data_IF_017894793641
#
_entry.id   IF_017894793641
#
_cell.length_a   1.000
_cell.length_b   1.000
_cell.length_c   1.000
_cell.angle_alpha   90.00
_cell.angle_beta   90.00
_cell.angle_gamma   90.00
#
_symmetry.space_group_name_H-M   'P 1'
#
loop_
_entity.id
_entity.type
_entity.pdbx_description
1 polymer ?
#
# COMPACT_ATOMS: atom_id res chain seq x y z
N UNK A 1 47.14 -41.82 6.95
CA UNK A 1 46.07 -42.65 7.39
C UNK A 1 45.05 -42.75 6.59
N UNK A 2 45.01 -43.69 5.75
CA UNK A 2 44.14 -45.46 6.36
C UNK A 2 42.77 -45.11 6.72
N UNK A 3 41.85 -45.66 7.15
CA UNK A 3 41.29 -47.12 5.90
C UNK A 3 40.01 -47.43 6.41
N UNK A 4 39.69 -48.13 5.62
CA UNK A 4 38.47 -48.99 5.16
C UNK A 4 36.83 -48.11 5.36
N UNK A 5 35.70 -49.07 5.23
CA UNK A 5 35.10 -49.79 4.07
C UNK A 5 34.02 -50.60 4.21
N UNK A 6 33.94 -51.08 3.02
CA UNK A 6 32.93 -52.18 2.27
C UNK A 6 31.67 -52.15 3.09
N UNK A 7 30.20 -53.16 2.24
CA UNK A 7 30.27 -53.37 0.97
C UNK A 7 29.11 -54.08 0.49
N UNK A 8 28.93 -54.26 -0.38
CA UNK A 8 27.91 -56.04 -0.96
C UNK A 8 26.90 -56.43 -0.79
N UNK A 9 25.33 -57.24 -1.34
CA UNK A 9 25.58 -57.33 -2.63
C UNK A 9 24.09 -58.29 -2.79
N UNK A 10 23.55 -58.11 -4.10
CA UNK A 10 22.45 -59.19 -4.46
C UNK A 10 21.32 -59.64 -4.42
N UNK A 11 20.06 -59.52 -5.06
CA UNK A 11 18.99 -60.27 -5.69
C UNK A 11 18.74 -61.74 -5.00
N UNK A 12 17.53 -61.78 -5.62
CA UNK A 12 17.01 -63.09 -6.30
C UNK A 12 15.49 -62.67 -7.29
N UNK A 13 15.14 -63.43 -8.11
CA UNK A 13 13.73 -63.60 -8.59
C UNK A 13 12.79 -64.70 -7.85
N UNK A 14 11.78 -64.28 -7.55
CA UNK A 14 10.53 -65.31 -8.13
C UNK A 14 9.93 -65.35 -8.92
N UNK A 15 9.45 -66.28 -9.91
CA UNK A 15 8.41 -66.78 -11.02
C UNK A 15 7.68 -67.43 -10.28
N UNK A 16 6.15 -66.78 -10.77
CA UNK A 16 4.91 -68.38 -10.36
C UNK A 16 4.15 -68.67 -12.00
N UNK A 17 4.61 -69.48 -11.98
CA UNK A 17 3.90 -70.55 -13.46
C UNK A 17 2.66 -70.52 -12.93
N UNK A 18 1.33 -70.89 -13.96
CA UNK A 18 0.21 -71.49 -13.86
C UNK A 18 0.00 -71.77 -14.97
N UNK A 19 -0.56 -73.21 -15.18
CA UNK A 19 -0.63 -74.08 -16.37
C UNK A 19 -1.90 -74.23 -17.07
N UNK A 20 -2.27 -73.94 -18.12
CA UNK A 20 -2.66 -75.02 -19.11
C UNK A 20 -4.42 -75.85 -18.59
N UNK A 21 -5.51 -75.64 -19.17
CA UNK A 21 -6.20 -76.74 -19.70
C UNK A 21 -7.32 -76.21 -21.08
N UNK A 22 -7.54 -77.23 -22.37
CA UNK A 22 -8.12 -76.87 -23.24
C UNK A 22 -9.87 -77.91 -22.73
N UNK A 23 -10.37 -77.31 -23.23
CA UNK A 23 -11.56 -77.73 -23.83
C UNK A 23 -12.65 -77.19 -25.15
N UNK A 24 -12.71 -78.28 -25.79
CA UNK A 24 -13.32 -78.27 -27.05
C UNK A 24 -15.14 -78.30 -27.16
N UNK A 25 -15.65 -77.82 -27.76
CA UNK A 25 -17.16 -78.53 -28.28
C UNK A 25 -17.45 -77.06 -29.95
N UNK A 26 -17.96 -78.27 -30.18
CA UNK A 26 -18.55 -77.90 -32.04
C UNK A 26 -19.62 -77.98 -31.91
N UNK A 27 -20.46 -77.48 -32.42
CA UNK A 27 -21.70 -77.78 -32.84
C UNK A 27 -22.15 -76.70 -34.27
N UNK A 28 -23.28 -77.22 -35.03
CA UNK A 28 -23.17 -76.84 -36.81
C UNK A 28 -23.78 -76.66 -37.34
N UNK A 29 -23.87 -75.75 -38.34
CA UNK A 29 -24.78 -74.81 -39.59
C UNK A 29 -25.88 -73.87 -39.44
N UNK A 30 -25.59 -72.90 -39.84
CA UNK A 30 -26.96 -72.88 -40.54
C UNK A 30 -26.18 -71.25 -41.89
N UNK A 31 -26.58 -70.96 -42.93
CA UNK A 31 -26.29 -69.92 -43.72
C UNK A 31 -27.32 -69.23 -43.85
N UNK A 32 -27.48 -67.93 -43.52
CA UNK A 32 -27.57 -67.00 -44.41
C UNK A 32 -27.06 -65.98 -44.71
N UNK A 33 -26.79 -65.85 -46.56
CA UNK A 33 -26.15 -64.73 -46.98
C UNK A 33 -27.69 -63.54 -47.45
N UNK A 34 -27.37 -62.44 -46.51
CA UNK A 34 -28.03 -61.08 -46.90
C UNK A 34 -27.00 -60.15 -47.69
N UNK A 35 -27.12 -59.78 -49.02
CA UNK A 35 -26.10 -58.74 -49.57
C UNK A 35 -26.63 -57.14 -48.98
N UNK A 36 -26.24 -57.01 -47.59
CA UNK A 36 -26.16 -55.74 -47.69
C UNK A 36 -24.71 -53.96 -48.13
N UNK A 37 -25.80 -52.85 -49.28
CA UNK A 37 -24.91 -52.09 -49.46
C UNK A 37 -24.33 -51.56 -48.60
N UNK A 38 -23.17 -51.47 -48.62
CA UNK A 38 -22.52 -50.44 -47.73
C UNK A 38 -23.09 -48.89 -48.01
N UNK A 39 -23.74 -47.97 -47.44
CA UNK A 39 -22.82 -46.82 -47.39
C UNK A 39 -22.59 -46.29 -46.50
N UNK A 40 -21.35 -45.36 -46.37
CA UNK A 40 -20.58 -45.23 -45.29
C UNK A 40 -20.80 -44.32 -44.46
N UNK A 41 -21.44 -44.82 -43.14
CA UNK A 41 -21.49 -43.80 -42.03
C UNK A 41 -20.56 -42.95 -41.83
N UNK A 42 -20.65 -41.61 -42.11
CA UNK A 42 -19.90 -40.60 -41.44
C UNK A 42 -19.84 -40.38 -39.89
N UNK A 43 -18.32 -41.00 -39.10
CA UNK A 43 -17.92 -40.92 -37.51
C UNK A 43 -18.33 -39.57 -37.33
N UNK A 44 -19.34 -39.18 -36.83
CA UNK A 44 -19.12 -38.35 -36.05
C UNK A 44 -18.56 -38.27 -34.79
N UNK A 45 -17.13 -37.72 -34.47
CA UNK A 45 -16.62 -37.91 -33.39
C UNK A 45 -16.17 -36.68 -31.88
N UNK A 46 -17.32 -37.22 -31.06
CA UNK A 46 -17.50 -36.56 -30.05
C UNK A 46 -16.34 -35.54 -29.32
N UNK A 47 -15.17 -36.29 -29.59
CA UNK A 47 -14.34 -35.53 -28.47
C UNK A 47 -13.35 -34.61 -28.86
N UNK A 48 -13.51 -33.94 -29.84
CA UNK A 48 -12.92 -32.29 -30.11
C UNK A 48 -13.69 -31.15 -29.64
N UNK A 49 -14.97 -31.23 -29.16
CA UNK A 49 -15.79 -30.64 -28.50
C UNK A 49 -14.67 -30.54 -26.88
N UNK A 50 -14.69 -31.33 -26.01
CA UNK A 50 -14.35 -31.41 -24.85
C UNK A 50 -12.92 -31.21 -24.40
N UNK A 51 -12.25 -31.94 -25.71
CA UNK A 51 -10.59 -31.32 -25.74
C UNK A 51 -10.73 -29.45 -26.12
N UNK A 52 -11.54 -29.10 -26.73
CA UNK A 52 -11.61 -27.57 -26.79
C UNK A 52 -11.79 -26.76 -25.65
N UNK A 53 -13.04 -27.19 -25.35
CA UNK A 53 -13.84 -26.64 -23.81
C UNK A 53 -12.62 -26.94 -22.90
N UNK A 54 -11.76 -27.66 -22.40
CA UNK A 54 -11.25 -28.13 -21.44
C UNK A 54 -9.91 -27.04 -21.48
N UNK A 55 -9.24 -27.13 -22.71
CA UNK A 55 -8.31 -25.79 -23.18
C UNK A 55 -8.16 -24.56 -23.02
N UNK A 56 -9.85 -24.15 -23.62
CA UNK A 56 -10.03 -22.81 -23.34
C UNK A 56 -10.06 -22.12 -21.70
N UNK A 57 -10.91 -23.52 -21.08
CA UNK A 57 -11.31 -22.67 -19.52
C UNK A 57 -9.92 -23.29 -18.77
N UNK A 58 -8.84 -23.56 -19.55
CA UNK A 58 -7.26 -24.17 -18.71
C UNK A 58 -6.72 -22.96 -19.22
N UNK A 59 -6.60 -22.35 -20.31
CA UNK A 59 -5.79 -20.98 -20.89
C UNK A 59 -6.61 -19.69 -20.06
N UNK A 60 -8.25 -19.84 -20.08
CA UNK A 60 -8.59 -18.82 -18.96
C UNK A 60 -8.06 -18.49 -17.19
N UNK A 61 -8.32 -19.78 -17.23
CA UNK A 61 -7.34 -19.90 -15.28
C UNK A 61 -5.98 -19.60 -15.71
N UNK A 62 -5.12 -19.81 -16.66
CA UNK A 62 -3.85 -19.37 -16.62
C UNK A 62 -3.45 -17.70 -16.72
N UNK A 63 -4.90 -17.41 -17.24
CA UNK A 63 -4.72 -15.88 -17.70
C UNK A 63 -4.98 -15.14 -16.84
N UNK A 64 -6.20 -15.60 -15.64
CA UNK A 64 -6.62 -15.15 -14.25
C UNK A 64 -5.44 -15.53 -13.20
N UNK A 65 -4.72 -16.65 -13.00
CA UNK A 65 -3.69 -16.86 -12.95
C UNK A 65 -2.43 -15.70 -12.67
N UNK A 66 -2.05 -15.23 -13.84
CA UNK A 66 -1.14 -14.77 -14.37
C UNK A 66 -1.60 -13.09 -13.70
N UNK A 67 -2.75 -13.20 -14.33
CA UNK A 67 -3.64 -11.60 -13.52
C UNK A 67 -3.07 -11.16 -11.98
N UNK A 68 -3.50 -12.20 -10.96
CA UNK A 68 -3.68 -12.58 -9.71
C UNK A 68 -2.07 -12.04 -9.08
N UNK A 69 -1.21 -13.18 -9.91
CA UNK A 69 -0.11 -13.06 -9.65
C UNK A 69 0.72 -11.38 -9.68
N UNK A 70 0.32 -10.82 -11.04
CA UNK A 70 0.58 -9.72 -11.32
C UNK A 70 0.43 -8.34 -9.73
N UNK A 71 -1.10 -8.50 -9.45
CA UNK A 71 -1.48 -7.67 -8.70
C UNK A 71 -0.71 -8.51 -7.12
N UNK A 72 -0.43 -9.44 -6.82
CA UNK A 72 0.16 -9.88 -5.61
C UNK A 72 1.78 -9.56 -5.33
N UNK A 73 2.15 -9.39 -6.73
CA UNK A 73 3.83 -8.43 -7.12
C UNK A 73 3.66 -7.26 -6.42
N UNK A 74 2.53 -6.58 -7.20
CA UNK A 74 2.07 -4.79 -6.54
C UNK A 74 2.28 -4.63 -5.44
N UNK A 75 0.93 -5.32 -4.60
CA UNK A 75 0.58 -5.25 -3.24
C UNK A 75 2.07 -5.57 -2.56
N UNK A 76 2.89 -6.78 -2.72
CA UNK A 76 4.22 -7.13 -1.91
C UNK A 76 5.30 -6.01 -2.24
N UNK A 77 4.74 -4.96 -3.17
CA UNK A 77 6.04 -3.96 -3.32
C UNK A 77 5.39 -2.78 -2.85
N UNK A 78 4.17 -2.64 -2.33
CA UNK A 78 3.68 -1.43 -1.49
C UNK A 78 4.41 -1.78 -0.32
N UNK A 79 3.39 -2.75 0.35
CA UNK A 79 4.12 -3.47 1.52
C UNK A 79 5.49 -3.61 2.17
N UNK A 80 6.05 -3.38 1.06
CA UNK A 80 7.52 -2.95 1.40
C UNK A 80 8.20 -2.21 1.72
N UNK A 81 7.12 -0.96 1.68
CA UNK A 81 7.72 0.55 2.01
C UNK A 81 7.01 1.43 2.67
N UNK A 82 5.86 0.65 2.60
CA UNK A 82 4.53 1.27 3.01
C UNK A 82 3.71 0.81 4.23
N UNK A 83 2.77 1.40 5.27
CA UNK A 83 2.33 1.01 6.50
C UNK A 83 0.86 0.36 6.10
N UNK A 84 0.67 -0.60 5.42
CA UNK A 84 -0.25 -1.23 5.57
C UNK A 84 -1.60 -2.20 6.78
N UNK A 85 -2.65 -1.63 6.61
CA UNK A 85 -3.48 -2.19 7.39
C UNK A 85 -4.90 -2.74 6.98
N UNK A 86 -5.70 -3.70 7.59
CA UNK A 86 -7.24 -3.80 7.21
C UNK A 86 -8.10 -4.10 8.08
N UNK A 87 -9.26 -3.53 7.71
CA UNK A 87 -10.23 -3.39 9.28
C UNK A 87 -11.66 -4.38 8.41
N UNK A 88 -12.00 -5.52 9.73
CA UNK A 88 -13.64 -5.95 8.75
C UNK A 88 -14.30 -4.63 9.15
N UNK A 89 -15.76 -5.19 9.13
CA UNK A 89 -16.97 -4.06 8.67
C UNK A 89 -17.37 -3.61 10.17
N UNK A 90 -16.85 -4.35 11.04
CA UNK A 90 -16.40 -3.91 12.32
C UNK A 90 -15.93 -3.04 13.05
N UNK A 91 -14.89 -2.35 11.90
CA UNK A 91 -13.42 -1.25 12.52
C UNK A 91 -12.43 -2.24 13.57
N UNK A 92 -12.58 -3.34 12.89
CA UNK A 92 -11.52 -4.31 13.93
C UNK A 92 -10.44 -4.51 13.15
N UNK A 93 -8.95 -4.49 13.31
CA UNK A 93 -7.95 -4.84 12.67
C UNK A 93 -7.96 -6.18 12.56
N UNK A 94 -8.40 -6.96 11.12
CA UNK A 94 -7.79 -7.96 10.52
C UNK A 94 -6.26 -8.31 10.06
N UNK A 95 -5.45 -7.40 9.46
CA UNK A 95 -4.27 -7.59 9.03
C UNK A 95 -3.49 -5.93 9.21
N UNK A 96 -2.21 -6.04 10.10
CA UNK A 96 -1.72 -5.09 9.84
C UNK A 96 -0.01 -5.71 9.32
N UNK A 97 0.48 -5.13 8.91
CA UNK A 97 2.03 -5.13 7.91
C UNK A 97 2.92 -4.76 9.23
N UNK A 98 4.04 -5.58 8.97
CA UNK A 98 5.20 -5.47 10.16
C UNK A 98 5.92 -3.68 10.20
N UNK A 99 5.55 -2.81 8.82
CA UNK A 99 5.86 -1.52 8.84
C UNK A 99 5.15 -0.42 9.64
N UNK A 100 3.87 -0.84 9.58
CA UNK A 100 2.39 -0.23 10.78
C UNK A 100 2.83 -0.77 12.33
N UNK A 101 3.16 -2.36 12.20
CA UNK A 101 3.76 -2.49 13.52
C UNK A 101 4.80 -1.70 13.70
N UNK A 102 5.64 -2.01 13.52
CA UNK A 102 6.76 -1.35 13.96
C UNK A 102 7.27 0.35 14.15
N UNK A 103 5.84 1.21 12.97
CA UNK A 103 5.65 2.61 12.66
C UNK A 103 5.45 3.00 14.58
N UNK A 104 4.33 2.09 15.07
CA UNK A 104 3.30 2.60 16.22
C UNK A 104 3.70 1.54 17.27
N UNK A 105 5.08 0.55 17.28
CA UNK A 105 5.24 0.25 18.21
C UNK A 105 4.54 -0.88 18.95
N UNK A 106 3.22 -1.64 18.29
CA UNK A 106 3.06 -2.85 18.92
C UNK A 106 3.19 -3.94 18.30
N UNK A 107 2.86 -5.17 18.96
CA UNK A 107 3.19 -6.80 17.87
C UNK A 107 1.75 -6.56 17.32
N UNK A 108 2.03 -7.74 16.42
CA UNK A 108 0.43 -8.46 15.67
C UNK A 108 -0.68 -9.14 16.86
N UNK A 109 0.00 -9.34 17.77
CA UNK A 109 -0.90 -10.05 18.89
C UNK A 109 -1.52 -8.96 19.46
N UNK A 110 -0.95 -7.78 19.87
CA UNK A 110 -1.74 -6.94 20.50
C UNK A 110 -3.05 -6.37 20.10
N UNK A 111 -2.61 -6.19 18.70
CA UNK A 111 -3.60 -5.51 17.84
C UNK A 111 -4.67 -6.22 16.79
N UNK A 112 -4.88 -7.42 16.72
CA UNK A 112 -5.17 -8.02 15.37
C UNK A 112 -6.65 -8.90 16.39
N UNK A 113 -7.89 -7.82 16.05
CA UNK A 113 -9.26 -8.28 16.72
C UNK A 113 -9.62 -6.71 17.39
N UNK A 114 -8.37 -6.12 17.87
CA UNK A 114 -9.07 -4.93 18.45
C UNK A 114 -9.49 -3.62 17.54
N UNK A 115 -10.31 -2.91 18.26
CA UNK A 115 -11.07 -1.64 17.40
C UNK A 115 -10.07 -0.90 17.35
N UNK A 116 -9.55 -0.08 15.89
CA UNK A 116 -8.96 0.69 15.43
C UNK A 116 -9.13 2.02 16.02
N UNK A 117 -9.89 2.45 16.90
CA UNK A 117 -10.47 3.31 17.53
C UNK A 117 -10.13 3.48 18.81
N UNK A 118 -9.34 2.15 19.17
CA UNK A 118 -8.49 2.27 20.72
C UNK A 118 -7.30 3.11 20.69
N UNK A 119 -6.90 2.96 19.32
CA UNK A 119 -5.32 3.60 18.82
C UNK A 119 -5.25 4.95 18.37
N UNK A 120 -6.64 5.58 18.31
CA UNK A 120 -7.00 6.68 17.76
C UNK A 120 -7.36 7.77 18.82
N UNK A 121 -6.24 8.80 18.87
CA UNK A 121 -6.93 9.99 20.05
C UNK A 121 -8.41 10.21 20.22
N UNK A 122 -8.95 10.76 20.97
CA UNK A 122 -10.31 11.03 21.21
C UNK A 122 -10.72 12.37 20.58
N UNK A 123 -9.83 13.14 20.39
CA UNK A 123 -10.07 14.74 20.14
C UNK A 123 -10.09 13.88 18.27
N UNK A 124 -8.99 13.42 17.82
CA UNK A 124 -8.84 12.85 16.43
C UNK A 124 -10.63 13.15 16.06
N UNK A 125 -11.22 11.99 16.66
CA UNK A 125 -12.69 11.80 16.20
C UNK A 125 -13.62 12.64 15.74
N UNK A 126 -13.21 13.91 16.37
CA UNK A 126 -14.08 15.41 15.92
C UNK A 126 -13.56 15.80 14.68
N UNK A 127 -12.03 15.71 14.22
CA UNK A 127 -11.51 16.43 13.06
C UNK A 127 -11.78 15.88 11.51
N UNK A 128 -11.76 16.84 11.00
CA UNK A 128 -12.70 16.69 9.14
C UNK A 128 -11.55 15.40 8.64
N UNK A 129 -10.41 15.06 9.03
CA UNK A 129 -9.95 13.59 8.55
C UNK A 129 -10.74 12.75 8.61
N UNK A 130 -11.30 12.50 10.12
CA UNK A 130 -12.15 11.46 10.44
C UNK A 130 -13.45 11.39 10.20
N UNK A 131 -14.10 12.45 10.04
CA UNK A 131 -15.50 13.02 9.52
C UNK A 131 -15.56 12.26 8.19
N UNK A 132 -14.34 13.05 6.97
CA UNK A 132 -14.75 12.46 6.03
C UNK A 132 -14.05 11.08 5.44
N UNK A 133 -12.96 10.27 6.23
CA UNK A 133 -13.38 9.28 6.03
C UNK A 133 -14.90 8.15 6.48
N UNK A 134 -15.25 8.69 7.44
CA UNK A 134 -16.48 7.71 7.75
C UNK A 134 -17.85 8.06 6.39
N UNK A 135 -17.66 9.87 5.67
CA UNK A 135 -18.18 9.95 4.90
C UNK A 135 -17.78 8.64 3.48
N UNK A 136 -16.83 9.07 3.56
CA UNK A 136 -15.90 7.95 1.97
C UNK A 136 -16.48 6.55 2.32
N UNK A 137 -15.91 5.99 3.50
CA UNK A 137 -16.80 4.48 3.83
C UNK A 137 -18.58 4.37 3.32
N UNK A 138 -18.90 5.14 3.59
CA UNK A 138 -20.66 5.21 3.48
C UNK A 138 -20.57 5.46 1.70
N UNK A 139 -20.01 5.70 1.33
CA UNK A 139 -19.69 6.33 -0.72
C UNK A 139 -19.18 4.95 -1.15
N UNK A 140 -18.78 4.25 -0.25
CA UNK A 140 -17.99 3.34 -1.32
C UNK A 140 -16.60 4.08 -1.82
N UNK A 141 -16.45 5.19 -1.50
CA UNK A 141 -15.11 6.12 -2.23
C UNK A 141 -13.85 6.02 -1.32
N UNK A 142 -12.86 6.57 -1.97
CA UNK A 142 -11.79 6.28 -1.29
C UNK A 142 -11.18 7.64 -0.67
N UNK A 143 -10.71 7.67 0.36
CA UNK A 143 -9.64 9.01 0.90
C UNK A 143 -8.68 8.79 1.73
N UNK A 144 -8.14 9.93 1.70
CA UNK A 144 -6.37 10.36 1.22
C UNK A 144 -6.43 11.65 2.69
N UNK A 145 -5.84 11.14 3.72
CA UNK A 145 -5.59 12.43 4.30
C UNK A 145 -4.79 11.93 5.79
N UNK A 146 -3.71 12.56 6.96
CA UNK A 146 -3.20 12.77 7.65
C UNK A 146 -3.79 12.19 8.93
N UNK A 147 -3.84 11.47 9.05
CA UNK A 147 -4.09 10.68 10.43
C UNK A 147 -3.21 10.50 11.69
N UNK A 148 -3.77 10.28 12.68
CA UNK A 148 -2.92 10.50 14.05
C UNK A 148 -3.12 9.42 14.47
N UNK A 149 -2.24 8.72 15.12
CA UNK A 149 -2.48 7.65 16.01
C UNK A 149 -1.47 7.68 17.10
N UNK A 150 -2.13 6.99 18.04
CA UNK A 150 -0.79 6.31 19.89
C UNK A 150 -0.20 4.99 19.19
N UNK A 151 1.35 5.54 19.33
CA UNK A 151 2.22 4.74 19.38
C UNK A 151 1.76 3.76 20.92
N UNK A 152 2.66 2.80 21.26
CA UNK A 152 2.09 2.02 22.35
C UNK A 152 2.69 2.03 23.83
N UNK A 153 4.13 3.56 23.49
CA UNK A 153 4.37 4.01 24.66
C UNK A 153 3.29 5.38 25.12
N UNK A 154 2.32 5.85 24.50
CA UNK A 154 1.57 6.59 24.59
C UNK A 154 1.81 8.42 23.77
N UNK A 155 3.07 8.53 22.79
CA UNK A 155 3.28 9.11 21.95
C UNK A 155 2.54 9.19 20.56
N UNK A 156 2.55 10.46 19.91
CA UNK A 156 1.80 10.19 18.28
C UNK A 156 2.50 9.89 17.24
N UNK A 157 1.98 9.16 16.51
CA UNK A 157 2.22 8.98 15.47
C UNK A 157 1.70 9.53 14.44
N UNK A 158 2.03 10.30 13.41
CA UNK A 158 1.32 10.62 11.77
C UNK A 158 1.77 9.58 11.18
N UNK A 159 0.44 9.51 10.25
CA UNK A 159 0.41 8.56 8.50
C UNK A 159 -0.30 9.46 8.11
N UNK A 160 -0.05 9.57 7.12
CA UNK A 160 -0.78 10.04 5.61
C UNK A 160 -0.88 8.84 5.38
N UNK A 161 -2.51 8.45 5.49
CA UNK A 161 -2.74 7.11 4.77
C UNK A 161 -4.07 7.46 4.01
N UNK A 162 -3.68 6.51 3.27
CA UNK A 162 -5.03 5.98 1.84
C UNK A 162 -6.14 4.92 2.71
N UNK A 163 -7.53 5.38 2.82
CA UNK A 163 -8.25 4.35 2.83
C UNK A 163 -9.28 3.64 1.41
N UNK A 164 -9.53 2.88 1.28
CA UNK A 164 -9.59 1.88 0.57
C UNK A 164 -10.83 0.99 1.07
N UNK A 165 -12.73 1.14 0.95
CA UNK A 165 -13.62 0.25 1.11
C UNK A 165 -13.57 -0.66 0.29
N UNK A 166 -13.53 -1.70 0.21
CA UNK A 166 -14.12 -2.66 -0.51
C UNK A 166 -15.22 -3.28 0.12
N UNK A 167 -16.25 -3.14 -1.27
CA UNK A 167 -17.62 -3.66 -1.10
C UNK A 167 -17.73 -5.13 -1.61
N UNK A 168 -18.57 -5.75 -1.25
CA UNK A 168 -19.15 -7.52 -1.79
C UNK A 168 -20.46 -6.46 -2.67
N UNK A 169 -20.56 -7.93 -3.48
CA UNK A 169 -21.57 -7.59 -4.69
C UNK A 169 -22.91 -7.02 -4.45
N UNK A 170 -23.44 -6.72 -3.03
CA UNK A 170 -24.37 -6.19 -2.21
C UNK A 170 -24.25 -4.41 -2.27
N UNK A 171 -23.46 -4.15 -2.64
CA UNK A 171 -22.87 -2.79 -2.00
C UNK A 171 -22.45 -2.95 -0.50
N UNK A 172 -22.49 -4.22 0.50
CA UNK A 172 -21.81 -3.72 1.44
C UNK A 172 -20.68 -4.17 1.79
N UNK A 173 -20.08 -3.27 2.90
CA UNK A 173 -18.41 -3.22 3.52
C UNK A 173 -18.23 -4.32 3.48
N UNK A 174 -17.67 -5.15 2.82
CA UNK A 174 -16.44 -6.13 3.42
C UNK A 174 -15.29 -6.02 4.41
N UNK A 175 -14.74 -5.09 3.57
CA UNK A 175 -13.29 -4.76 4.60
C UNK A 175 -13.40 -3.32 4.08
N UNK A 176 -12.29 -2.85 5.14
CA UNK A 176 -12.06 -1.29 5.03
C UNK A 176 -10.31 -1.37 4.70
N UNK A 177 -9.44 -1.24 3.37
CA UNK A 177 -8.00 -1.12 3.17
C UNK A 177 -7.19 -0.13 3.57
N UNK A 178 -5.99 -0.17 3.92
CA UNK A 178 -4.91 1.29 4.45
C UNK A 178 -4.01 1.05 3.54
N UNK A 179 -3.34 1.83 3.19
CA UNK A 179 -2.00 1.82 2.86
C UNK A 179 -1.73 3.37 2.92
N UNK A 180 -0.18 3.66 3.51
CA UNK A 180 -0.08 4.84 4.11
C UNK A 180 1.53 4.92 3.82
N UNK A 181 2.22 6.41 4.34
CA UNK A 181 3.32 6.44 4.73
C UNK A 181 3.29 6.89 6.25
N UNK A 182 4.04 6.58 7.27
CA UNK A 182 4.46 7.46 8.22
C UNK A 182 4.85 8.65 8.27
N UNK A 183 4.92 9.63 8.44
CA UNK A 183 5.27 11.55 8.48
C UNK A 183 5.35 12.08 10.35
N UNK A 184 5.76 11.08 10.63
CA UNK A 184 5.96 11.54 12.23
C UNK A 184 7.17 12.54 11.95
N UNK A 185 8.37 11.85 11.51
CA UNK A 185 9.82 12.53 11.20
C UNK A 185 9.62 13.77 10.71
N UNK A 186 8.74 14.42 9.76
CA UNK A 186 8.31 15.39 9.14
C UNK A 186 7.76 16.09 9.29
N UNK A 187 6.77 16.00 10.63
CA UNK A 187 5.88 16.76 11.17
C UNK A 187 6.97 17.44 12.02
N UNK A 188 7.59 16.62 12.66
CA UNK A 188 8.46 16.91 14.18
C UNK A 188 9.53 17.86 13.71
N UNK A 189 10.38 17.25 12.47
CA UNK A 189 11.54 18.47 11.89
C UNK A 189 10.73 19.89 11.65
N UNK A 190 9.52 19.74 11.58
CA UNK A 190 8.57 21.09 10.25
C UNK A 190 8.28 21.77 11.30
N UNK A 191 7.69 21.30 12.42
CA UNK A 191 7.30 22.00 14.54
C UNK A 191 8.73 22.62 14.79
N UNK A 192 9.46 21.49 14.77
CA UNK A 192 11.10 22.18 14.76
C UNK A 192 11.53 23.29 14.85
N UNK A 193 11.66 22.99 13.32
CA UNK A 193 12.64 24.29 12.17
C UNK A 193 11.19 25.80 12.51
N UNK A 194 10.18 25.25 12.47
CA UNK A 194 9.12 26.33 12.51
C UNK A 194 9.41 27.21 13.90
N UNK A 195 9.71 26.45 15.02
CA UNK A 195 10.12 26.99 16.53
C UNK A 195 11.16 27.56 16.80
N UNK A 196 12.50 27.07 15.63
CA UNK A 196 13.79 27.49 15.65
C UNK A 196 13.59 29.00 14.87
N UNK A 197 13.12 29.50 13.68
CA UNK A 197 12.79 30.15 12.88
C UNK A 197 11.91 31.33 13.93
N UNK A 198 10.98 31.23 14.63
CA UNK A 198 10.17 31.90 15.43
C UNK A 198 11.01 32.28 16.78
N UNK A 199 12.41 31.72 17.06
CA UNK A 199 12.97 32.35 18.22
C UNK A 199 14.08 33.15 17.53
N UNK A 200 14.59 32.82 16.43
CA UNK A 200 15.62 33.83 15.84
C UNK A 200 14.81 35.15 15.95
N UNK A 201 13.53 34.84 14.71
CA UNK A 201 12.62 36.20 14.77
C UNK A 201 11.78 37.33 16.22
N UNK A 202 11.98 36.49 17.62
CA UNK A 202 12.09 36.91 18.63
C UNK A 202 13.49 37.49 19.13
N UNK A 203 14.70 36.78 19.07
CA UNK A 203 15.68 37.90 19.38
C UNK A 203 16.55 38.63 18.42
N UNK A 204 16.45 38.95 16.85
CA UNK A 204 16.95 39.27 15.83
C UNK A 204 16.00 40.64 15.31
N UNK A 205 16.63 41.87 15.44
CA UNK A 205 15.85 42.42 13.98
C UNK A 205 15.72 42.55 13.11
N UNK A 206 14.93 42.37 12.01
CA UNK A 206 15.03 41.89 10.55
C UNK A 206 13.72 42.57 10.07
N UNK A 207 14.49 43.38 8.41
CA UNK A 207 13.75 44.23 8.35
C UNK A 207 13.90 42.85 6.63
N UNK A 208 12.83 43.58 5.62
CA UNK A 208 12.54 42.63 4.56
C UNK A 208 12.09 44.13 3.48
N UNK A 209 13.30 43.61 2.28
CA UNK A 209 13.04 44.63 1.36
C UNK A 209 12.36 44.05 0.13
N UNK A 210 12.17 45.06 -1.01
CA UNK A 210 12.04 44.55 -2.55
C UNK A 210 13.57 44.64 -3.02
N UNK A 211 13.44 44.29 -4.07
CA UNK A 211 14.61 44.19 -5.47
C UNK A 211 15.04 46.28 -5.63
N UNK A 212 14.39 46.91 -5.44
CA UNK A 212 14.20 48.46 -4.90
C UNK A 212 14.73 49.41 -4.13
N UNK A 213 14.80 48.22 -2.92
CA UNK A 213 15.21 48.31 -2.06
C UNK A 213 14.30 49.13 -1.10
N UNK A 214 12.37 48.84 -1.33
CA UNK A 214 11.54 49.51 -0.07
C UNK A 214 11.47 48.13 1.20
N UNK A 215 10.90 48.99 1.75
CA UNK A 215 10.41 48.35 2.33
C UNK A 215 8.83 47.17 2.20
N UNK A 216 9.10 45.81 2.19
CA UNK A 216 8.14 45.00 2.98
C UNK A 216 7.19 44.81 3.81
N UNK A 217 8.03 44.12 4.84
CA UNK A 217 7.75 44.19 6.26
C UNK A 217 9.27 44.44 6.95
N UNK A 218 8.44 44.54 8.45
CA UNK A 218 9.63 44.27 9.42
C UNK A 218 9.39 44.00 10.79
N UNK A 219 9.80 43.12 11.09
CA UNK A 219 10.00 42.25 12.88
C UNK A 219 9.69 43.42 13.69
N UNK A 220 9.05 42.89 14.82
CA UNK A 220 8.97 44.12 16.26
C UNK A 220 10.26 44.31 16.65
N UNK A 221 11.32 43.58 16.42
CA UNK A 221 12.71 43.89 17.35
C UNK A 221 12.78 45.11 16.30
N UNK A 222 12.91 44.92 15.41
CA UNK A 222 13.46 46.18 14.15
C UNK A 222 12.71 47.34 14.61
N UNK A 223 11.26 47.16 14.19
CA UNK A 223 10.51 48.63 14.80
C UNK A 223 10.56 48.92 15.83
N UNK A 224 11.01 48.03 17.39
CA UNK A 224 11.50 48.72 18.39
C UNK A 224 12.73 49.18 18.77
N UNK A 225 13.42 48.49 18.30
CA UNK A 225 15.39 48.95 17.97
C UNK A 225 15.45 50.25 17.22
N UNK A 226 14.48 50.47 16.41
CA UNK A 226 15.24 51.50 15.33
C UNK A 226 14.07 52.73 15.61
N UNK A 227 12.61 52.66 16.81
CA UNK A 227 11.82 53.39 17.25
C UNK A 227 10.51 53.78 15.97
N UNK A 228 10.51 52.78 14.90
CA UNK A 228 9.39 52.98 14.16
C UNK A 228 7.97 52.18 14.32
N UNK A 229 7.21 52.89 13.58
CA UNK A 229 5.88 51.37 13.60
C UNK A 229 6.03 50.96 11.77
N UNK A 230 5.01 49.84 11.46
CA UNK A 230 5.54 49.22 10.44
C UNK A 230 5.04 49.90 9.07
N UNK A 231 4.02 50.59 9.58
CA UNK A 231 3.30 51.80 8.80
C UNK A 231 4.07 53.23 8.24
N UNK A 232 4.82 53.71 9.22
CA UNK A 232 6.05 54.48 9.02
C UNK A 232 7.25 54.28 7.94
N UNK A 233 7.34 53.08 7.78
CA UNK A 233 8.22 52.79 7.07
C UNK A 233 8.29 52.09 5.88
N UNK A 234 6.78 51.05 5.79
CA UNK A 234 6.64 50.21 4.57
C UNK A 234 6.51 51.14 3.46
N UNK A 235 6.94 50.63 2.34
CA UNK A 235 7.37 50.95 0.70
C UNK A 235 8.19 52.56 0.85
N UNK A 236 8.88 52.48 2.24
CA UNK A 236 9.95 53.51 1.82
C UNK A 236 11.52 52.85 1.32
N UNK A 237 12.03 53.61 0.91
CA UNK A 237 13.49 53.37 0.83
C UNK A 237 14.55 52.97 1.84
N UNK A 238 14.99 52.07 1.82
CA UNK A 238 16.09 51.01 2.88
C UNK A 238 17.33 52.66 3.27
N UNK A 239 17.66 53.33 2.39
CA UNK A 239 18.14 54.59 2.59
C UNK A 239 18.14 55.65 4.08
N UNK A 240 16.26 55.01 4.52
CA UNK A 240 15.98 56.02 5.66
C UNK A 240 16.51 55.70 6.84
N UNK A 241 17.32 54.77 7.05
CA UNK A 241 17.57 54.03 7.71
C UNK A 241 19.65 54.07 8.18
N UNK A 242 20.00 54.54 7.51
CA UNK A 242 21.28 54.68 7.01
C UNK A 242 21.91 56.42 7.00
N UNK A 243 23.24 56.32 7.45
CA UNK A 243 23.44 57.74 8.02
C UNK A 243 23.51 58.41 6.75
N UNK A 244 23.46 60.03 6.47
CA UNK A 244 23.02 61.15 5.69
C UNK A 244 25.11 60.97 4.79
N UNK A 245 25.73 61.04 5.47
CA UNK A 245 27.63 60.88 5.41
C UNK A 245 27.37 59.55 4.48
N UNK A 246 26.88 58.38 4.43
CA UNK A 246 27.17 57.11 3.79
C UNK A 246 26.31 56.82 2.67
N UNK A 247 24.93 57.40 2.72
CA UNK A 247 23.93 57.59 1.42
C UNK A 247 24.39 58.56 0.10
N UNK A 248 25.44 59.22 0.61
CA UNK A 248 25.87 60.23 -0.50
C UNK A 248 27.21 60.28 -1.51
N UNK A 249 27.64 58.62 -0.91
CA UNK A 249 28.70 57.84 -1.23
C UNK A 249 27.70 56.92 -2.78
N UNK A 250 28.60 56.52 -3.56
CA UNK A 250 27.81 56.86 -5.21
C UNK A 250 27.31 55.16 -5.64
N UNK A 251 26.44 54.26 -4.63
CA UNK A 251 26.00 53.39 -5.63
C UNK A 251 24.43 53.43 -4.91
N UNK A 252 23.93 54.14 -4.18
CA UNK A 252 22.59 54.34 -3.84
C UNK A 252 21.68 54.39 -4.59
N UNK A 253 22.09 55.20 -5.93
CA UNK A 253 20.76 55.78 -6.87
C UNK A 253 20.73 55.08 -8.41
N UNK A 254 20.09 53.37 -7.82
CA UNK A 254 19.75 53.03 -8.90
C UNK A 254 18.47 52.34 -8.33
#
# INVERSE_FOLDING_TARGET
MQVHGRGCVLASRAQSTVRNTSSRFWTTRRNVLIRSTLVPISSYNPTNGAAMFNTRLKKELQAQQAELSMYRQMQKGMDARMVSLSLDASNRIAHANDNFLRALGYTAEQLLGKDLDQMVPSYVKQLDCYRNLKLAVQKGESVIDNYRFLHADGSLVWVRAMWQPVLDDQGKLMTLQCYGSDITQTVETAAENSAFIQALLRSTAVIEFDLGGHVLTANDQFLRGMGYNLAQIKGKHHSLFCDPAETSLAPYRE
#
